data_IF_409684986521
#
_entry.id   IF_409684986521
#
_cell.length_a   1.000
_cell.length_b   1.000
_cell.length_c   1.000
_cell.angle_alpha   90.00
_cell.angle_beta   90.00
_cell.angle_gamma   90.00
#
_symmetry.space_group_name_H-M   'P 1'
#
loop_
_entity.id
_entity.type
_entity.pdbx_description
1 polymer ?
#
# COMPACT_ATOMS: atom_id res chain seq x y z
N UNK A 1 -7.28 1.40 -25.34
CA UNK A 1 -5.49 1.19 -25.63
C UNK A 1 -5.04 1.55 -26.65
N UNK A 2 -5.79 2.63 -27.52
CA UNK A 2 -5.64 3.51 -28.84
C UNK A 2 -5.24 4.88 -28.53
N UNK A 3 -5.54 5.51 -27.01
CA UNK A 3 -5.85 6.59 -26.57
C UNK A 3 -4.23 6.90 -25.80
N UNK A 4 -3.77 6.13 -25.28
CA UNK A 4 -2.76 5.88 -24.30
C UNK A 4 -1.38 5.59 -25.47
N UNK A 5 -1.66 4.77 -26.91
CA UNK A 5 -0.62 4.55 -27.64
C UNK A 5 -0.60 6.05 -28.33
N UNK A 6 -1.57 6.64 -28.76
CA UNK A 6 -1.53 7.99 -29.43
C UNK A 6 -0.77 9.05 -28.74
N UNK A 7 -0.61 9.12 -27.44
CA UNK A 7 -0.13 9.94 -26.26
C UNK A 7 1.42 9.64 -26.13
N UNK A 8 1.77 8.51 -25.96
CA UNK A 8 2.91 7.82 -25.98
C UNK A 8 3.69 8.36 -26.99
N UNK A 9 2.68 8.13 -28.27
CA UNK A 9 3.99 8.69 -29.44
C UNK A 9 4.07 9.64 -29.92
N UNK A 10 3.23 10.49 -29.90
CA UNK A 10 3.47 12.19 -29.44
C UNK A 10 4.59 12.63 -28.74
N UNK A 11 4.64 12.13 -27.56
CA UNK A 11 5.34 12.52 -27.00
C UNK A 11 7.33 12.01 -26.68
N UNK A 12 7.36 10.94 -27.34
CA UNK A 12 8.26 10.21 -27.65
C UNK A 12 9.09 11.18 -28.97
N UNK A 13 8.47 11.81 -29.17
CA UNK A 13 9.28 12.54 -30.55
C UNK A 13 9.17 14.09 -30.13
N UNK A 14 8.68 15.37 -29.43
CA UNK A 14 8.55 15.86 -28.83
C UNK A 14 9.71 16.35 -27.71
N UNK A 15 10.07 17.34 -27.04
CA UNK A 15 10.98 17.81 -26.77
C UNK A 15 10.50 18.25 -25.25
N UNK A 16 9.13 18.53 -25.01
CA UNK A 16 8.32 18.85 -23.82
C UNK A 16 6.98 18.12 -23.56
N UNK A 17 7.05 17.63 -22.56
CA UNK A 17 6.02 16.09 -22.43
C UNK A 17 4.77 17.11 -22.07
N UNK A 18 4.23 18.04 -22.10
CA UNK A 18 2.91 18.96 -21.21
C UNK A 18 1.97 18.47 -21.50
N UNK A 19 1.71 17.49 -22.78
CA UNK A 19 0.48 16.51 -22.98
C UNK A 19 0.31 15.60 -21.92
N UNK A 20 1.21 14.80 -21.67
CA UNK A 20 1.62 13.77 -20.39
C UNK A 20 1.37 14.28 -18.88
N UNK A 21 2.09 15.61 -18.65
CA UNK A 21 1.50 16.05 -17.49
C UNK A 21 0.50 16.75 -17.15
N UNK A 22 -0.56 16.97 -17.84
CA UNK A 22 -2.01 17.37 -18.13
C UNK A 22 -2.78 16.22 -18.13
N UNK A 23 -2.75 14.99 -18.74
CA UNK A 23 -3.18 13.95 -18.40
C UNK A 23 -3.02 13.53 -17.60
N UNK A 24 -2.18 13.10 -16.78
CA UNK A 24 -1.48 12.33 -15.24
C UNK A 24 -2.24 13.57 -14.30
N UNK A 25 -1.72 14.58 -13.93
CA UNK A 25 -2.89 15.64 -13.36
C UNK A 25 -4.01 15.81 -13.37
N UNK A 26 -5.34 15.28 -14.90
CA UNK A 26 -6.09 15.27 -14.87
C UNK A 26 -6.71 13.55 -14.54
N UNK A 27 -6.01 13.03 -14.67
CA UNK A 27 -6.43 11.67 -14.28
C UNK A 27 -6.35 11.43 -12.62
N UNK A 28 -4.91 11.66 -12.05
CA UNK A 28 -5.74 12.17 -10.46
C UNK A 28 -6.15 12.94 -10.10
N UNK A 29 -6.05 13.96 -10.02
CA UNK A 29 -7.27 14.90 -9.80
C UNK A 29 -8.85 14.53 -9.80
N UNK A 30 -9.12 13.64 -10.67
CA UNK A 30 -10.46 12.95 -11.04
C UNK A 30 -10.74 11.88 -9.73
N UNK A 31 -9.62 11.01 -9.47
CA UNK A 31 -9.78 10.28 -8.35
C UNK A 31 -9.54 10.62 -6.94
N UNK A 32 -9.04 11.79 -6.96
CA UNK A 32 -8.39 12.67 -5.51
C UNK A 32 -10.09 12.92 -4.86
N UNK A 33 -10.92 13.60 -5.79
CA UNK A 33 -12.02 14.03 -5.81
C UNK A 33 -13.28 13.22 -5.40
N UNK A 34 -13.31 13.22 -3.93
CA UNK A 34 -14.03 12.46 -3.06
C UNK A 34 -15.89 13.16 -3.30
N UNK A 35 -16.08 14.06 -3.82
CA UNK A 35 -17.51 14.81 -3.95
C UNK A 35 -17.81 16.13 -4.85
N UNK A 36 -17.96 15.22 -5.97
CA UNK A 36 -18.62 16.45 -6.84
C UNK A 36 -19.98 16.06 -7.07
N UNK A 37 -21.10 16.21 -5.94
CA UNK A 37 -22.05 16.05 -5.55
C UNK A 37 -23.34 16.52 -6.45
N UNK A 38 -22.69 16.42 -7.85
CA UNK A 38 -23.63 16.87 -9.23
C UNK A 38 -23.70 16.02 -10.13
N UNK A 39 -22.80 14.56 -9.82
CA UNK A 39 -22.39 13.58 -11.46
C UNK A 39 -23.11 12.35 -11.07
N UNK A 40 -23.38 11.97 -11.35
CA UNK A 40 -24.17 10.58 -11.24
C UNK A 40 -23.77 9.42 -11.16
N UNK A 41 -23.90 8.59 -10.11
CA UNK A 41 -22.91 7.93 -8.94
C UNK A 41 -22.11 6.58 -10.15
N UNK A 42 -22.98 6.14 -11.03
CA UNK A 42 -22.41 5.26 -12.62
C UNK A 42 -21.47 5.84 -12.80
N UNK A 43 -22.11 6.88 -13.55
CA UNK A 43 -21.34 7.69 -14.57
C UNK A 43 -19.86 7.83 -13.68
N UNK A 44 -19.89 8.20 -12.78
CA UNK A 44 -18.02 8.66 -11.86
C UNK A 44 -17.61 7.23 -11.61
N UNK A 45 -18.52 6.30 -11.04
CA UNK A 45 -17.78 5.11 -11.12
C UNK A 45 -16.55 4.25 -12.11
N UNK A 46 -17.71 4.59 -14.11
CA UNK A 46 -17.46 4.43 -15.14
C UNK A 46 -16.07 5.48 -15.39
N UNK A 47 -16.10 6.60 -14.86
CA UNK A 47 -15.57 7.64 -15.30
C UNK A 47 -13.70 7.28 -14.09
N UNK A 48 -14.17 6.68 -13.03
CA UNK A 48 -13.02 6.41 -12.07
C UNK A 48 -12.17 5.06 -12.54
N UNK A 49 -13.02 3.98 -12.71
CA UNK A 49 -12.80 2.58 -13.46
C UNK A 49 -11.84 3.19 -14.44
N UNK A 50 -12.30 3.71 -15.47
CA UNK A 50 -11.61 4.21 -16.95
C UNK A 50 -10.25 4.90 -16.60
N UNK A 51 -10.54 5.55 -15.31
CA UNK A 51 -9.13 6.62 -15.20
C UNK A 51 -7.79 5.81 -14.22
N UNK A 52 -8.41 4.52 -13.82
CA UNK A 52 -7.24 3.79 -13.14
C UNK A 52 -6.60 2.90 -14.06
N UNK A 53 -7.65 2.29 -15.19
CA UNK A 53 -6.94 1.65 -15.90
C UNK A 53 -6.37 2.20 -17.37
N UNK A 54 -6.56 3.46 -17.66
CA UNK A 54 -5.80 4.48 -18.08
C UNK A 54 -3.77 4.93 -17.19
N UNK A 55 -4.25 4.79 -15.92
CA UNK A 55 -3.12 4.95 -15.29
C UNK A 55 -2.23 3.88 -14.95
N UNK A 56 -2.94 2.98 -15.08
CA UNK A 56 -1.96 1.41 -15.06
C UNK A 56 -1.51 1.08 -16.40
N UNK A 57 -1.87 1.78 -17.35
CA UNK A 57 -1.45 1.35 -19.20
C UNK A 57 0.07 2.35 -19.19
N UNK A 58 0.16 3.86 -18.42
CA UNK A 58 0.62 4.40 -18.64
C UNK A 58 2.14 4.20 -17.53
N UNK A 59 1.69 3.66 -16.27
CA UNK A 59 2.78 3.83 -14.84
C UNK A 59 3.34 2.46 -15.81
N UNK A 60 2.40 1.04 -16.54
CA UNK A 60 3.02 -0.47 -17.09
C UNK A 60 4.22 0.34 -18.36
N UNK A 61 4.24 1.12 -19.04
CA UNK A 61 4.71 1.37 -20.58
C UNK A 61 6.20 1.87 -19.81
N UNK A 62 7.12 1.25 -20.27
CA UNK A 62 8.76 0.73 -19.61
C UNK A 62 9.17 1.86 -20.13
N UNK A 63 8.73 2.63 -21.30
CA UNK A 63 9.60 4.57 -22.13
C UNK A 63 8.99 5.27 -21.04
N UNK A 64 7.97 5.41 -20.64
CA UNK A 64 7.33 6.19 -19.52
C UNK A 64 8.04 6.51 -18.31
N UNK A 65 9.17 5.52 -17.89
CA UNK A 65 9.85 5.37 -16.19
C UNK A 65 9.86 6.80 -15.50
N UNK A 66 11.05 7.62 -16.36
CA UNK A 66 10.95 9.24 -15.63
C UNK A 66 9.79 9.71 -15.70
N UNK A 67 9.04 9.81 -16.65
CA UNK A 67 7.71 10.93 -16.92
C UNK A 67 6.73 10.66 -15.88
N UNK A 68 6.73 9.45 -15.64
CA UNK A 68 5.11 9.04 -15.34
C UNK A 68 5.87 9.22 -13.17
N UNK A 69 7.50 9.30 -12.83
CA UNK A 69 8.14 8.86 -11.56
C UNK A 69 7.47 10.20 -10.43
N UNK A 70 7.40 11.07 -11.15
CA UNK A 70 6.59 12.18 -10.00
C UNK A 70 5.37 11.99 -9.78
N UNK A 71 4.76 11.16 -10.39
CA UNK A 71 3.05 11.01 -9.76
C UNK A 71 3.02 9.39 -9.44
N UNK A 72 4.23 8.71 -8.97
CA UNK A 72 3.96 7.39 -8.32
C UNK A 72 2.95 7.38 -6.81
N UNK A 73 3.61 8.16 -5.97
CA UNK A 73 2.52 8.42 -4.87
C UNK A 73 1.44 8.59 -5.03
N UNK A 74 0.94 9.53 -5.94
CA UNK A 74 -0.54 9.65 -6.06
C UNK A 74 -1.21 8.91 -6.59
N UNK A 75 -0.59 7.97 -7.44
CA UNK A 75 -1.16 6.71 -8.21
C UNK A 75 -1.16 5.79 -7.00
N UNK A 76 -0.76 5.62 -6.03
CA UNK A 76 -0.49 4.36 -4.97
C UNK A 76 -1.87 4.93 -4.10
N UNK A 77 -1.81 6.22 -3.53
CA UNK A 77 -2.81 6.58 -2.92
C UNK A 77 -3.99 6.63 -3.79
N UNK A 78 -4.05 6.67 -4.96
CA UNK A 78 -5.65 6.90 -5.65
C UNK A 78 -5.67 4.98 -5.53
N UNK A 79 -4.64 4.44 -5.94
CA UNK A 79 -4.80 2.92 -6.27
C UNK A 79 -5.28 2.49 -4.53
N UNK A 80 -5.05 2.45 -3.56
CA UNK A 80 -5.52 2.29 -2.12
C UNK A 80 -6.72 2.61 -1.97
N UNK A 81 -7.07 4.19 -1.98
CA UNK A 81 -8.50 4.78 -1.37
C UNK A 81 -9.65 3.65 -2.50
N UNK A 82 -9.19 3.37 -3.94
CA UNK A 82 -9.94 2.30 -4.66
C UNK A 82 -10.18 1.53 -4.79
N UNK A 83 -9.55 0.61 -3.63
CA UNK A 83 -9.87 -0.85 -2.85
C UNK A 83 -10.71 -0.50 -1.73
N UNK A 84 -10.94 1.14 -1.13
CA UNK A 84 -12.39 1.04 -0.46
C UNK A 84 -13.72 1.38 -1.05
N UNK A 85 -13.67 1.36 -2.75
CA UNK A 85 -14.56 1.58 -3.31
C UNK A 85 -15.95 0.27 -3.19
N UNK A 86 -16.97 1.36 -3.51
CA UNK A 86 -18.55 0.18 -3.35
C UNK A 86 -18.88 -1.09 -4.42
N UNK A 87 -18.52 -0.80 -5.60
CA UNK A 87 -18.32 -1.43 -7.09
C UNK A 87 -17.08 -2.46 -6.70
N UNK A 88 -17.78 -3.52 -7.56
CA UNK A 88 -16.73 -4.71 -7.53
C UNK A 88 -15.89 -4.09 -8.78
N UNK A 89 -16.37 -3.42 -10.10
CA UNK A 89 -15.44 -2.76 -11.27
C UNK A 89 -14.65 -1.83 -10.56
N UNK A 90 -14.58 -0.80 -9.66
CA UNK A 90 -13.57 0.03 -8.82
C UNK A 90 -12.44 -0.57 -8.09
N UNK A 91 -13.02 -1.65 -7.38
CA UNK A 91 -11.67 -2.33 -6.63
C UNK A 91 -10.79 -3.39 -7.65
N UNK A 92 -10.88 -3.78 -8.64
CA UNK A 92 -10.67 -4.65 -9.61
C UNK A 92 -9.79 -3.57 -10.08
N UNK A 93 -10.61 -2.36 -10.74
CA UNK A 93 -9.59 -1.14 -11.50
C UNK A 93 -8.56 -0.88 -10.37
N UNK A 94 -8.21 -0.57 -9.11
CA UNK A 94 -7.76 -0.63 -8.23
C UNK A 94 -6.80 -1.29 -7.92
N UNK A 95 -7.31 -2.67 -7.75
CA UNK A 95 -6.12 -3.70 -7.70
C UNK A 95 -5.31 -3.88 -8.91
N UNK A 96 -5.75 -3.36 -10.18
CA UNK A 96 -4.66 -3.66 -11.19
C UNK A 96 -4.17 -2.64 -11.62
N UNK A 97 -4.51 -1.71 -11.16
CA UNK A 97 -3.27 -0.46 -10.88
C UNK A 97 -2.56 -0.66 -9.81
N UNK A 98 -2.57 -0.75 -8.74
CA UNK A 98 -1.84 -1.40 -7.33
C UNK A 98 -0.62 -2.23 -8.39
N UNK A 99 -1.07 -3.45 -8.71
CA UNK A 99 -0.08 -4.59 -9.33
C UNK A 99 1.13 -3.55 -10.22
N UNK A 100 0.64 -2.58 -11.28
CA UNK A 100 1.02 -2.20 -11.87
C UNK A 100 2.38 -1.14 -11.25
N UNK A 101 1.72 -0.44 -10.22
CA UNK A 101 2.81 0.33 -9.66
C UNK A 101 3.46 -0.40 -8.64
N UNK A 102 3.48 -1.56 -7.87
CA UNK A 102 4.21 -2.26 -7.30
C UNK A 102 5.21 -3.09 -8.30
N UNK A 103 5.00 -3.13 -9.11
CA UNK A 103 5.82 -3.47 -10.08
C UNK A 103 6.77 -2.39 -10.29
N UNK A 104 6.53 -1.34 -10.55
CA UNK A 104 6.63 0.45 -10.92
C UNK A 104 8.09 0.51 -9.69
N UNK A 105 7.70 0.38 -9.11
CA UNK A 105 8.34 0.70 -7.62
C UNK A 105 9.50 -0.36 -6.92
N UNK A 106 9.05 -1.52 -7.18
CA UNK A 106 9.69 -2.73 -6.55
C UNK A 106 10.53 -3.58 -7.71
N UNK A 107 9.77 -3.26 -8.87
CA UNK A 107 10.63 -4.44 -9.84
C UNK A 107 9.79 -5.42 -9.99
N UNK A 108 9.72 -5.89 -11.46
CA UNK A 108 9.40 -7.28 -11.77
C UNK A 108 9.59 -8.55 -10.73
N UNK A 109 8.50 -9.34 -10.06
CA UNK A 109 8.90 -11.02 -9.66
C UNK A 109 9.77 -11.84 -10.59
N UNK A 110 10.79 -12.14 -10.53
CA UNK A 110 11.92 -12.87 -11.19
C UNK A 110 11.70 -14.51 -10.56
N UNK A 111 11.15 -14.68 -9.22
CA UNK A 111 11.02 -15.92 -8.82
C UNK A 111 9.64 -15.83 -7.88
N UNK A 112 9.34 -17.43 -8.24
CA UNK A 112 7.76 -18.02 -7.80
C UNK A 112 8.02 -17.40 -5.99
N UNK A 113 9.35 -17.06 -5.18
CA UNK A 113 9.66 -17.36 -4.03
C UNK A 113 9.57 -15.32 -4.01
N UNK A 114 8.46 -15.35 -3.04
CA UNK A 114 8.07 -13.63 -2.68
C UNK A 114 9.70 -12.54 -1.83
N UNK A 115 10.56 -13.67 -1.46
CA UNK A 115 11.44 -13.08 -0.69
C UNK A 115 12.92 -12.54 -1.38
N UNK A 116 12.74 -12.93 -2.78
CA UNK A 116 13.77 -12.20 -3.58
C UNK A 116 14.31 -10.65 -3.56
N UNK A 117 15.52 -10.68 -2.92
CA UNK A 117 16.04 -9.18 -2.01
C UNK A 117 16.04 -8.36 -3.20
N UNK A 118 15.82 -8.45 -4.46
CA UNK A 118 15.70 -8.00 -6.24
C UNK A 118 14.38 -7.00 -5.74
N UNK A 119 13.61 -7.57 -5.50
CA UNK A 119 12.10 -7.01 -5.06
C UNK A 119 11.91 -6.33 -3.90
N UNK A 120 12.88 -5.59 -3.36
CA UNK A 120 12.44 -4.68 -1.78
C UNK A 120 13.75 -3.72 -1.63
N UNK A 121 13.46 -2.80 -0.97
CA UNK A 121 13.58 -1.91 -0.83
C UNK A 121 14.21 -1.46 1.04
N UNK A 122 15.25 -0.66 1.49
CA UNK A 122 14.91 -0.33 3.04
C UNK A 122 13.99 0.93 3.15
N UNK A 123 13.00 1.20 4.25
CA UNK A 123 12.45 1.55 4.31
C UNK A 123 12.25 3.31 4.34
N UNK A 124 14.04 3.85 4.76
CA UNK A 124 14.34 5.11 4.11
C UNK A 124 14.62 4.95 3.08
N UNK A 125 14.92 4.00 1.93
CA UNK A 125 14.85 5.03 0.60
C UNK A 125 13.62 4.47 -0.21
N UNK A 126 12.61 3.75 0.80
CA UNK A 126 11.48 3.83 0.24
C UNK A 126 10.51 5.86 0.71
N UNK A 127 10.72 5.76 1.26
CA UNK A 127 10.33 6.92 2.01
C UNK A 127 11.19 7.96 1.94
N UNK A 128 12.28 8.50 1.60
CA UNK A 128 12.71 8.95 0.58
C UNK A 128 12.47 9.72 -1.13
N UNK A 129 12.16 8.20 -1.42
CA UNK A 129 11.66 8.43 -2.57
C UNK A 129 10.21 9.03 -2.79
N UNK A 130 9.77 8.44 -1.66
CA UNK A 130 8.02 9.11 -1.60
C UNK A 130 7.64 9.54 -0.24
N UNK A 131 7.69 10.37 -0.14
CA UNK A 131 8.19 11.02 1.12
C UNK A 131 6.47 10.72 1.53
N UNK A 132 5.43 11.50 0.68
CA UNK A 132 3.93 11.76 1.28
C UNK A 132 3.48 10.18 1.43
N UNK A 133 3.52 9.40 0.94
CA UNK A 133 2.96 7.86 1.13
C UNK A 133 3.17 7.97 3.15
N UNK A 134 4.31 8.16 3.45
CA UNK A 134 4.82 7.99 4.96
C UNK A 134 3.08 7.78 5.98
N UNK A 135 3.00 9.58 6.04
CA UNK A 135 1.93 9.74 6.40
C UNK A 135 0.23 9.22 6.16
N UNK A 136 0.53 8.79 4.86
CA UNK A 136 -0.72 8.18 4.16
C UNK A 136 -1.37 6.97 4.42
N UNK A 137 0.10 5.72 4.18
CA UNK A 137 0.01 4.41 4.82
C UNK A 137 -0.10 4.03 6.39
N UNK A 138 0.65 5.69 7.20
CA UNK A 138 0.20 5.49 8.27
C UNK A 138 -1.31 5.69 8.95
N UNK A 139 -1.92 6.41 8.46
CA UNK A 139 -3.36 7.27 8.42
C UNK A 139 -4.19 6.14 7.87
N UNK A 140 -3.95 5.02 7.06
CA UNK A 140 -4.95 3.81 6.55
C UNK A 140 -4.79 2.59 7.45
N UNK A 141 -3.72 2.59 8.40
CA UNK A 141 -3.59 1.69 9.34
C UNK A 141 -4.45 1.96 10.68
N UNK A 142 -4.09 3.85 11.14
CA UNK A 142 -4.94 4.14 12.25
C UNK A 142 -6.28 3.96 11.75
N UNK A 143 -6.82 4.11 10.83
CA UNK A 143 -7.89 4.18 10.62
C UNK A 143 -8.66 2.85 10.63
N UNK A 144 -7.94 2.15 10.00
CA UNK A 144 -8.39 0.52 10.23
C UNK A 144 -8.09 -0.21 11.78
N UNK A 145 -7.52 0.42 12.52
CA UNK A 145 -6.87 -0.21 14.12
C UNK A 145 -8.56 0.49 14.72
N UNK A 146 -9.06 2.06 14.34
CA UNK A 146 -9.76 2.69 15.10
C UNK A 146 -11.27 2.27 15.30
N UNK A 147 -11.76 1.81 14.00
CA UNK A 147 -12.90 1.24 13.62
C UNK A 147 -12.83 -0.53 14.42
N UNK A 148 -11.47 -1.14 14.82
CA UNK A 148 -11.56 -2.22 15.64
C UNK A 148 -11.79 -2.05 16.50
N UNK A 149 -11.67 -0.95 17.27
CA UNK A 149 -11.69 -0.56 18.46
C UNK A 149 -13.05 -0.28 18.87
N UNK A 150 -13.68 0.71 18.14
CA UNK A 150 -15.50 1.11 18.43
C UNK A 150 -16.27 0.28 18.58
N UNK A 151 -16.20 -1.11 17.82
CA UNK A 151 -17.24 -2.16 17.46
C UNK A 151 -17.26 -3.20 18.35
N UNK A 152 -16.15 -2.91 19.53
CA UNK A 152 -15.93 -4.23 19.98
C UNK A 152 -17.02 -4.18 21.52
N UNK A 153 -17.84 -3.31 21.97
CA UNK A 153 -18.99 -3.44 22.58
C UNK A 153 -19.94 -4.36 21.95
N UNK A 154 -19.75 -4.80 20.81
CA UNK A 154 -20.66 -6.43 20.45
C UNK A 154 -19.49 -7.28 20.74
N UNK A 155 -19.80 -8.30 20.91
CA UNK A 155 -19.09 -9.81 21.11
C UNK A 155 -17.75 -10.41 19.87
N UNK A 156 -17.80 -8.98 18.63
CA UNK A 156 -17.38 -9.86 17.83
C UNK A 156 -16.02 -8.22 17.05
N UNK A 157 -14.83 -9.48 17.84
CA UNK A 157 -13.68 -9.04 16.93
C UNK A 157 -13.15 -8.84 15.92
N UNK A 158 -13.86 -8.84 14.86
CA UNK A 158 -13.93 -9.09 13.33
C UNK A 158 -14.28 -7.85 12.67
N UNK A 159 -13.74 -6.87 13.06
CA UNK A 159 -14.44 -5.33 11.81
C UNK A 159 -12.70 -5.42 11.11
N UNK A 160 -11.99 -5.73 11.43
CA UNK A 160 -10.42 -5.49 11.21
C UNK A 160 -10.36 -6.25 9.56
N UNK A 161 -11.23 -7.31 9.38
CA UNK A 161 -11.41 -7.98 8.04
C UNK A 161 -12.36 -7.37 7.07
N UNK A 162 -12.67 -5.98 7.45
CA UNK A 162 -13.81 -5.44 6.53
C UNK A 162 -12.76 -3.78 6.15
N UNK A 163 -11.34 -4.12 6.03
CA UNK A 163 -10.70 -2.88 5.63
C UNK A 163 -9.91 -3.12 4.12
N UNK A 164 -10.35 -3.10 3.04
CA UNK A 164 -10.15 -3.16 1.55
C UNK A 164 -8.49 -2.55 1.92
N UNK A 165 -7.84 -1.46 1.86
CA UNK A 165 -7.38 -1.05 2.00
C UNK A 165 -5.61 -1.42 3.00
N UNK A 166 -6.09 -2.39 3.86
CA UNK A 166 -5.10 -2.96 4.55
C UNK A 166 -4.34 -4.22 3.76
N UNK A 167 -4.87 -4.80 3.13
CA UNK A 167 -3.85 -6.15 1.71
C UNK A 167 -2.70 -5.10 1.31
N UNK A 168 -3.55 -3.63 0.72
CA UNK A 168 -2.36 -3.26 -0.24
C UNK A 168 -0.93 -2.34 0.52
N UNK A 169 -1.32 -1.69 1.76
CA UNK A 169 -0.56 -1.19 2.96
C UNK A 169 0.46 -2.30 3.35
N UNK A 170 -0.31 -3.24 3.79
CA UNK A 170 0.89 -4.27 4.40
C UNK A 170 1.76 -5.24 3.37
N UNK A 171 1.39 -4.87 2.07
CA UNK A 171 1.77 -5.90 0.74
C UNK A 171 3.15 -4.57 0.58
N UNK A 172 2.66 -3.34 0.69
CA UNK A 172 3.82 -2.26 0.57
C UNK A 172 5.41 -2.68 1.94
N UNK A 173 4.58 -2.37 3.25
CA UNK A 173 5.06 -2.45 4.28
C UNK A 173 6.13 -4.27 3.98
N UNK A 174 5.63 -4.82 3.84
CA UNK A 174 6.25 -6.68 3.17
C UNK A 174 7.39 -6.39 2.67
N UNK A 175 7.17 -5.27 1.94
CA UNK A 175 8.42 -5.55 0.76
C UNK A 175 9.63 -4.84 1.12
N UNK A 176 9.64 -4.05 2.07
CA UNK A 176 10.35 -3.30 2.94
C UNK A 176 11.38 -4.40 3.55
N UNK A 177 12.64 -3.96 3.55
CA UNK A 177 13.73 -4.79 4.63
C UNK A 177 14.68 -3.79 5.51
N UNK A 178 14.92 -4.46 6.44
CA UNK A 178 15.50 -3.81 7.52
C UNK A 178 17.06 -2.89 7.40
N UNK A 179 17.33 -1.74 7.77
CA UNK A 179 18.26 -0.80 7.04
C UNK A 179 18.87 -0.90 8.43
N UNK A 180 20.40 -1.35 8.61
CA UNK A 180 21.71 -0.98 9.45
C UNK A 180 21.58 0.55 10.51
N UNK A 181 21.39 1.13 9.49
CA UNK A 181 21.59 2.60 9.75
C UNK A 181 20.23 3.52 9.88
N UNK A 182 19.04 2.46 9.88
CA UNK A 182 17.29 2.91 10.40
C UNK A 182 18.04 3.76 12.26
N UNK A 183 17.66 4.54 12.42
CA UNK A 183 17.53 4.86 13.87
C UNK A 183 18.49 6.17 13.76
N UNK A 184 19.62 6.34 13.38
CA UNK A 184 20.73 7.48 13.63
C UNK A 184 20.40 8.91 13.20
N UNK A 185 19.76 9.37 12.73
CA UNK A 185 19.58 10.23 11.90
C UNK A 185 17.78 11.20 10.92
N UNK A 186 16.92 9.94 11.26
CA UNK A 186 16.37 10.08 10.05
C UNK A 186 14.57 10.54 10.87
N UNK A 187 13.98 11.50 10.21
CA UNK A 187 12.75 11.99 10.48
C UNK A 187 11.66 11.03 10.69
N UNK A 188 12.35 9.16 9.58
CA UNK A 188 11.34 8.75 9.65
C UNK A 188 11.03 7.66 10.44
N UNK A 189 10.85 7.60 11.74
CA UNK A 189 10.36 6.70 12.85
C UNK A 189 9.23 5.68 12.10
N UNK A 190 9.86 4.35 11.62
CA UNK A 190 9.15 3.40 11.31
C UNK A 190 8.24 2.57 12.25
N UNK A 191 9.18 2.60 13.57
CA UNK A 191 8.72 2.16 14.93
C UNK A 191 7.20 2.85 14.80
N UNK A 192 6.33 4.03 14.41
CA UNK A 192 5.58 4.24 14.71
C UNK A 192 4.12 3.41 14.03
N UNK A 193 4.62 2.48 13.01
CA UNK A 193 3.61 1.48 11.97
C UNK A 193 3.56 0.46 13.10
N UNK A 194 4.55 0.17 14.01
CA UNK A 194 4.35 -1.33 15.09
C UNK A 194 3.10 -1.67 15.70
N UNK A 195 2.12 -0.65 16.16
CA UNK A 195 1.36 -0.67 17.19
C UNK A 195 -0.47 -0.94 15.91
N UNK A 196 0.29 -0.26 14.65
CA UNK A 196 -1.20 -0.84 14.02
C UNK A 196 -1.20 -2.08 13.34
N UNK A 197 0.08 -2.08 13.20
CA UNK A 197 0.25 -3.68 11.99
C UNK A 197 0.41 -4.85 13.39
N UNK A 198 0.92 -4.59 14.49
CA UNK A 198 0.55 -6.14 15.53
C UNK A 198 -0.77 -5.64 15.54
N UNK A 199 -2.27 -4.96 15.73
CA UNK A 199 -3.16 -4.98 15.78
C UNK A 199 -3.85 -6.24 14.09
N UNK A 200 -2.85 -6.30 12.96
CA UNK A 200 -2.77 -7.15 12.21
C UNK A 200 -3.00 -8.49 12.32
N UNK A 201 -2.49 -8.58 13.14
CA UNK A 201 -1.27 -10.40 13.78
C UNK A 201 -2.63 -10.71 13.70
N UNK A 202 -3.60 -10.56 14.56
CA UNK A 202 -4.96 -10.78 15.38
C UNK A 202 -5.84 -11.34 13.99
N UNK A 203 -5.79 -11.08 13.24
CA UNK A 203 -6.73 -10.86 12.13
C UNK A 203 -6.92 -12.42 11.84
N UNK A 204 -8.57 -12.54 11.79
CA UNK A 204 -8.57 -14.19 11.00
C UNK A 204 -8.69 -14.57 9.81
N UNK A 205 -8.43 -13.19 8.97
CA UNK A 205 -7.18 -14.03 7.08
C UNK A 205 -6.50 -14.26 7.81
N UNK A 206 -6.02 -15.41 7.54
CA UNK A 206 -4.43 -15.82 6.86
C UNK A 206 -3.88 -15.05 6.42
N UNK A 207 -4.21 -14.53 4.92
CA UNK A 207 -3.17 -13.59 4.56
C UNK A 207 -2.66 -11.94 5.11
N UNK A 208 -3.93 -11.46 5.72
CA UNK A 208 -3.92 -10.83 6.45
C UNK A 208 -2.16 -10.88 7.58
N UNK A 209 -2.37 -12.05 8.09
CA UNK A 209 -1.40 -11.97 9.16
C UNK A 209 0.02 -12.79 8.79
N UNK A 210 -0.06 -12.77 7.61
CA UNK A 210 1.12 -12.93 6.72
C UNK A 210 1.52 -12.15 6.33
N UNK A 211 1.09 -11.13 5.52
CA UNK A 211 1.75 -9.77 5.20
C UNK A 211 2.06 -9.24 6.34
N UNK A 212 1.31 -9.01 7.27
CA UNK A 212 1.77 -7.59 8.43
C UNK A 212 2.73 -8.53 9.40
N UNK A 213 3.14 -9.94 9.64
CA UNK A 213 4.16 -10.59 10.15
C UNK A 213 5.60 -10.09 9.32
N UNK A 214 5.31 -10.33 7.80
CA UNK A 214 6.30 -10.27 7.48
C UNK A 214 6.51 -8.23 7.29
N UNK A 215 5.87 -7.65 7.58
CA UNK A 215 5.66 -6.42 7.55
C UNK A 215 6.57 -5.71 9.06
N UNK A 216 5.96 -6.75 9.51
CA UNK A 216 6.99 -5.82 11.19
C UNK A 216 8.57 -6.29 10.79
N UNK A 217 9.01 -7.00 10.38
CA UNK A 217 10.39 -7.70 10.25
C UNK A 217 11.28 -6.00 9.77
N UNK A 218 10.33 -5.28 8.79
CA UNK A 218 11.28 -4.15 8.36
C UNK A 218 11.21 -2.98 9.65
N UNK A 219 10.08 -3.02 10.88
CA UNK A 219 9.60 -2.00 11.22
C UNK A 219 10.53 -2.18 12.62
N UNK A 220 10.98 -3.68 13.09
CA UNK A 220 11.82 -3.90 14.23
C UNK A 220 13.63 -2.66 13.52
N UNK A 221 13.85 -2.26 14.87
CA UNK A 221 15.22 -1.61 14.66
C UNK A 221 16.01 -2.71 15.40
N UNK A 222 17.47 -2.84 15.06
CA UNK A 222 18.64 -3.77 15.95
C UNK A 222 18.20 -3.78 17.33
N UNK A 223 18.63 -2.43 17.49
CA UNK A 223 18.39 -2.34 18.72
C UNK A 223 17.58 -2.96 19.77
N UNK A 224 16.03 -2.61 19.20
CA UNK A 224 14.93 -3.13 19.74
C UNK A 224 14.54 -5.07 19.80
N UNK A 225 15.74 -5.70 18.71
CA UNK A 225 15.09 -6.44 18.18
C UNK A 225 15.25 -7.82 19.34
N UNK A 226 15.89 -8.13 20.30
CA UNK A 226 16.13 -8.67 21.52
C UNK A 226 14.54 -8.35 22.25
N UNK A 227 14.13 -7.07 22.34
CA UNK A 227 13.49 -6.92 23.77
C UNK A 227 11.63 -7.34 23.13
N UNK A 228 11.90 -7.21 21.64
CA UNK A 228 10.65 -7.40 20.76
C UNK A 228 10.57 -8.96 20.50
N UNK A 229 11.29 -9.71 20.56
CA UNK A 229 11.09 -11.64 20.52
C UNK A 229 10.76 -11.75 21.78
N UNK A 230 11.64 -11.02 23.05
CA UNK A 230 11.17 -11.51 24.36
C UNK A 230 9.61 -11.22 24.61
N UNK A 231 9.22 -10.33 24.09
CA UNK A 231 8.11 -9.85 24.36
C UNK A 231 7.27 -10.62 23.50
N UNK A 232 7.22 -10.84 22.08
CA UNK A 232 6.60 -12.09 21.30
C UNK A 232 6.31 -13.15 21.86
N UNK A 233 7.77 -13.61 22.24
CA UNK A 233 7.65 -14.90 22.97
C UNK A 233 6.48 -15.45 24.04
N UNK A 234 6.42 -13.99 25.17
CA UNK A 234 6.46 -14.33 26.22
C UNK A 234 4.46 -14.02 25.94
N UNK A 235 4.00 -13.08 25.16
CA UNK A 235 2.60 -12.53 24.38
C UNK A 235 1.94 -14.38 23.90
N UNK A 236 2.98 -14.77 23.41
CA UNK A 236 2.54 -16.29 22.54
C UNK A 236 2.42 -17.24 24.10
N UNK A 237 3.17 -17.25 25.01
CA UNK A 237 3.15 -18.40 25.87
C UNK A 237 1.92 -17.88 27.04
N UNK A 238 1.29 -16.58 27.32
CA UNK A 238 0.17 -16.27 28.31
C UNK A 238 -1.16 -17.44 27.62
N UNK A 239 -1.01 -17.79 28.77
CA UNK A 239 -2.76 -18.79 28.80
C UNK A 239 -3.98 -17.73 28.70
N UNK A 240 -4.66 -17.97 27.13
CA UNK A 240 -6.11 -17.29 26.92
C UNK A 240 -5.99 -16.75 26.28
N UNK A 241 -4.78 -16.54 25.36
CA UNK A 241 -4.46 -15.69 24.32
C UNK A 241 -5.21 -15.96 22.67
N UNK A 242 -6.18 -15.50 22.31
CA UNK A 242 -6.56 -15.85 20.52
C UNK A 242 -5.38 -16.74 19.77
N UNK A 243 -5.17 -17.98 19.68
CA UNK A 243 -4.85 -18.26 18.36
C UNK A 243 -4.52 -17.71 17.15
N UNK A 244 -4.86 -17.06 16.60
CA UNK A 244 -4.75 -16.26 15.42
C UNK A 244 -3.50 -15.33 15.85
N UNK A 245 -4.08 -14.48 17.19
CA UNK A 245 -3.06 -13.67 17.86
C UNK A 245 -1.65 -14.69 18.11
N UNK A 246 -1.58 -15.43 18.50
CA UNK A 246 0.00 -16.50 18.88
C UNK A 246 0.38 -17.16 17.11
N UNK A 247 -0.64 -17.22 16.21
CA UNK A 247 -0.14 -17.81 15.13
C UNK A 247 0.49 -16.39 14.38
N UNK A 248 -0.13 -15.20 14.19
CA UNK A 248 0.60 -13.79 13.64
C UNK A 248 2.14 -13.78 15.02
N UNK A 249 1.74 -13.49 15.82
CA UNK A 249 3.16 -13.60 16.54
C UNK A 249 4.00 -14.56 15.89
N UNK A 250 3.98 -16.04 15.95
CA UNK A 250 4.99 -16.85 15.55
C UNK A 250 5.60 -16.80 14.27
N UNK A 251 4.88 -16.27 13.34
CA UNK A 251 4.59 -15.43 11.60
C UNK A 251 6.09 -14.98 11.60
N UNK A 252 6.15 -13.93 12.06
CA UNK A 252 7.12 -13.10 12.20
C UNK A 252 8.26 -13.54 12.34
#
# INVERSE_FOLDING_TARGET
>A
MAFSKALVTTELDVSQPSCLKEAMECLLTLLEKDSDQDLDENMRTESCTHAMNILRALFRHSLLGELVAPYVSRGVMAAITGFKGDTWASRNAATLLFGALIIRIFGVKHSRDELNRRNRMTGRVFFERFPSLYDFLLGELKEAADVSTEKSDSATSSSLHLFPSLFPVLLILSRLYPSSLEGTDSNLQLSAFIPFVECCLKSKIYKTRELAARAMVPLITSNVYVSHLDGAFSKAMNVGVEQNNIHGILLQ
#
